data_IF_031807244250
#
_entry.id   IF_031807244250
#
_cell.length_a   1.000
_cell.length_b   1.000
_cell.length_c   1.000
_cell.angle_alpha   90.00
_cell.angle_beta   90.00
_cell.angle_gamma   90.00
#
_symmetry.space_group_name_H-M   'P 1'
#
loop_
_entity.id
_entity.type
_entity.pdbx_description
1 polymer ?
#
# COMPACT_ATOMS: atom_id res chain seq x y z
N UNK A 1 24.34 -15.63 -21.12
CA UNK A 1 25.03 -14.55 -20.54
C UNK A 1 24.54 -14.70 -19.17
N UNK A 2 25.18 -15.29 -18.10
CA UNK A 2 24.89 -15.27 -16.99
C UNK A 2 25.42 -13.87 -15.99
N UNK A 3 24.59 -13.41 -15.87
CA UNK A 3 24.78 -11.90 -15.23
C UNK A 3 25.21 -12.35 -13.47
N UNK A 4 26.74 -12.08 -13.21
CA UNK A 4 27.21 -11.79 -12.09
C UNK A 4 26.78 -11.31 -10.89
N UNK A 5 26.21 -11.67 -10.33
CA UNK A 5 25.48 -11.14 -8.54
C UNK A 5 26.47 -10.35 -8.17
N UNK A 6 26.43 -9.20 -8.13
CA UNK A 6 27.55 -8.31 -7.60
C UNK A 6 27.78 -8.68 -5.96
N UNK A 7 28.86 -8.82 -5.71
CA UNK A 7 28.84 -9.21 -4.41
C UNK A 7 27.52 -8.36 -3.72
N UNK A 8 27.06 -9.11 -2.52
CA UNK A 8 26.33 -8.83 -1.43
C UNK A 8 27.33 -8.24 -0.50
N UNK A 9 27.01 -6.79 0.06
CA UNK A 9 27.93 -6.55 1.19
C UNK A 9 27.39 -7.07 2.55
N UNK A 10 28.68 -7.19 3.56
CA UNK A 10 28.72 -7.70 4.65
C UNK A 10 27.68 -6.43 5.46
N UNK A 11 26.49 -7.32 5.80
CA UNK A 11 25.59 -6.43 6.88
C UNK A 11 25.99 -6.31 7.80
N UNK A 12 27.11 -7.50 8.87
CA UNK A 12 26.76 -7.64 10.22
C UNK A 12 27.25 -6.28 10.35
N UNK A 13 28.86 -6.37 9.98
CA UNK A 13 29.26 -5.03 10.33
C UNK A 13 29.27 -3.50 10.26
N UNK A 14 28.04 -3.13 9.10
CA UNK A 14 26.98 -1.78 9.02
C UNK A 14 27.20 -0.92 10.25
N UNK A 15 26.93 0.15 9.93
CA UNK A 15 26.07 1.35 10.97
C UNK A 15 24.52 1.51 10.50
N UNK A 16 23.83 1.97 11.42
CA UNK A 16 22.54 2.43 11.38
C UNK A 16 22.30 2.99 9.79
N UNK A 17 22.64 3.90 9.58
CA UNK A 17 22.71 4.48 8.29
C UNK A 17 23.16 3.93 7.08
N UNK A 18 24.29 3.08 6.80
CA UNK A 18 24.56 2.51 5.68
C UNK A 18 23.60 1.25 5.85
N UNK A 19 23.09 0.69 7.01
CA UNK A 19 21.81 -0.36 6.71
C UNK A 19 20.43 0.07 5.78
N UNK A 20 20.06 1.19 6.78
CA UNK A 20 18.88 2.23 6.09
C UNK A 20 19.06 2.36 4.62
N UNK A 21 20.23 2.64 4.29
CA UNK A 21 20.54 2.98 2.96
C UNK A 21 20.51 1.89 1.62
N UNK A 22 21.29 0.81 2.56
CA UNK A 22 21.50 -0.75 1.81
C UNK A 22 19.65 -1.33 1.65
N UNK A 23 18.89 -0.62 2.66
CA UNK A 23 17.52 -1.18 2.13
C UNK A 23 16.72 -0.37 1.55
N UNK A 24 17.05 0.97 0.97
CA UNK A 24 16.43 1.38 0.24
C UNK A 24 16.83 1.34 -1.08
N UNK A 25 17.96 1.36 -1.43
CA UNK A 25 18.46 0.45 -2.51
C UNK A 25 18.09 -0.67 -3.16
N UNK A 26 18.74 -1.17 -2.60
CA UNK A 26 18.13 -2.92 -2.91
C UNK A 26 16.87 -3.57 -3.39
N UNK A 27 16.72 -4.17 -4.86
CA UNK A 27 15.52 -4.47 -5.27
C UNK A 27 15.43 -5.74 -4.72
N UNK A 28 16.17 -6.74 -4.39
CA UNK A 28 15.81 -7.76 -3.77
C UNK A 28 15.31 -7.54 -2.30
N UNK A 29 13.71 -8.01 -2.30
CA UNK A 29 13.07 -8.19 -0.87
C UNK A 29 13.56 -8.96 0.11
N UNK A 30 13.67 -10.01 0.20
CA UNK A 30 14.77 -11.15 1.16
C UNK A 30 16.44 -10.40 1.50
N UNK A 31 16.78 -9.36 0.82
CA UNK A 31 18.09 -8.37 1.18
C UNK A 31 17.67 -7.48 2.36
N UNK A 32 16.86 -6.56 0.90
CA UNK A 32 16.40 -5.72 1.77
C UNK A 32 15.74 -5.63 3.13
N UNK A 33 15.00 -6.71 3.70
CA UNK A 33 14.62 -7.22 5.05
C UNK A 33 15.74 -7.62 5.91
N UNK A 34 16.62 -8.35 5.43
CA UNK A 34 18.03 -8.83 6.36
C UNK A 34 18.33 -7.35 6.75
N UNK A 35 18.61 -6.66 6.11
CA UNK A 35 19.20 -5.14 6.06
C UNK A 35 18.55 -4.59 7.31
N UNK A 36 16.91 -4.16 6.87
CA UNK A 36 16.51 -4.05 8.20
C UNK A 36 16.08 -4.62 9.36
N UNK A 37 15.93 -5.79 9.21
CA UNK A 37 16.23 -6.96 10.63
C UNK A 37 17.77 -6.41 11.60
N UNK A 38 18.33 -6.42 10.74
CA UNK A 38 19.96 -5.88 11.26
C UNK A 38 19.77 -4.35 11.95
N UNK A 39 18.60 -3.92 11.29
CA UNK A 39 19.17 -2.31 11.89
C UNK A 39 18.35 -2.19 13.08
N UNK A 40 17.06 -2.89 12.84
CA UNK A 40 16.24 -3.09 14.32
C UNK A 40 16.84 -3.48 15.53
N UNK A 41 17.96 -4.98 15.27
CA UNK A 41 18.82 -5.21 16.14
C UNK A 41 19.69 -3.76 16.50
N UNK A 42 19.85 -3.49 15.81
CA UNK A 42 21.32 -2.16 16.49
C UNK A 42 20.34 -1.44 17.04
N UNK A 43 18.77 -0.94 16.93
CA UNK A 43 18.41 0.34 17.36
C UNK A 43 16.83 -0.26 17.05
N UNK A 44 16.10 -0.91 18.61
CA UNK A 44 14.65 -1.13 17.87
C UNK A 44 13.83 -0.34 17.88
N UNK A 45 13.92 0.77 19.06
CA UNK A 45 13.03 1.85 18.63
C UNK A 45 13.18 2.84 17.78
N UNK A 46 13.84 2.79 16.37
CA UNK A 46 13.94 3.48 15.63
C UNK A 46 13.06 3.69 14.80
N UNK A 47 12.12 4.65 14.80
CA UNK A 47 10.39 5.09 13.88
C UNK A 47 10.87 4.68 12.48
N UNK A 48 12.26 4.65 11.88
CA UNK A 48 12.00 4.60 10.44
C UNK A 48 12.60 3.42 10.18
N UNK A 49 13.13 2.43 10.93
CA UNK A 49 13.18 0.93 10.88
C UNK A 49 11.88 0.40 11.33
N UNK A 50 11.19 0.60 11.96
CA UNK A 50 9.64 0.29 12.11
C UNK A 50 8.83 0.66 11.16
N UNK A 51 8.68 1.65 10.78
CA UNK A 51 7.89 1.81 9.58
C UNK A 51 8.28 1.40 8.06
N UNK A 52 9.76 1.06 7.66
CA UNK A 52 10.30 0.31 6.45
C UNK A 52 9.81 -1.24 6.69
N UNK A 53 9.88 -1.88 7.90
CA UNK A 53 9.71 -2.92 8.17
C UNK A 53 8.09 -3.41 7.90
N UNK A 54 7.56 -2.51 8.65
CA UNK A 54 5.59 -2.55 8.67
C UNK A 54 5.15 -2.40 7.28
N UNK A 55 5.71 -0.92 6.46
CA UNK A 55 5.81 -1.18 5.06
C UNK A 55 6.55 -2.60 3.82
N UNK A 56 7.11 -3.47 4.67
CA UNK A 56 8.19 -4.26 3.68
C UNK A 56 6.72 -5.12 3.68
N UNK A 57 6.30 -5.67 4.77
CA UNK A 57 4.91 -6.87 5.48
C UNK A 57 6.12 -8.46 5.27
N UNK A 58 5.56 -9.01 4.27
CA UNK A 58 6.39 -10.31 4.26
C UNK A 58 6.68 -10.50 2.44
N UNK A 59 7.09 -9.55 2.03
CA UNK A 59 7.62 -9.49 0.85
C UNK A 59 9.02 -10.37 1.12
N UNK A 60 9.80 -10.47 1.55
CA UNK A 60 10.75 -11.49 1.70
C UNK A 60 10.67 -13.06 1.23
N UNK A 61 9.09 -13.42 1.69
CA UNK A 61 8.58 -14.29 2.09
C UNK A 61 7.61 -14.96 0.47
N UNK A 62 8.39 -14.13 -0.82
CA UNK A 62 8.01 -14.10 -1.96
C UNK A 62 8.26 -15.09 -2.53
N UNK A 63 7.84 -16.42 -3.01
CA UNK A 63 7.80 -17.33 -4.12
C UNK A 63 8.07 -16.74 -4.96
N UNK A 64 9.26 -16.68 -6.17
CA UNK A 64 9.11 -16.40 -7.73
C UNK A 64 8.25 -16.91 -8.46
N UNK A 65 8.08 -18.51 -8.14
CA UNK A 65 7.54 -19.53 -8.64
C UNK A 65 5.76 -19.80 -8.12
N UNK A 66 5.25 -19.10 -7.10
CA UNK A 66 3.95 -18.81 -7.30
C UNK A 66 3.62 -17.19 -7.01
N UNK A 67 2.13 -17.29 -7.66
CA UNK A 67 1.56 -15.94 -7.86
C UNK A 67 0.57 -15.62 -6.54
N UNK A 68 1.20 -15.51 -5.43
CA UNK A 68 1.32 -15.12 -4.33
C UNK A 68 0.63 -13.33 -3.76
N UNK A 69 0.08 -12.65 -3.87
CA UNK A 69 -0.56 -11.37 -3.61
C UNK A 69 -0.17 -10.91 -2.36
N UNK A 70 -0.62 -11.80 -1.05
CA UNK A 70 -0.59 -12.03 -0.23
C UNK A 70 0.36 -10.81 1.06
N UNK A 71 1.33 -11.04 0.54
CA UNK A 71 2.75 -11.21 0.79
C UNK A 71 3.35 -9.26 0.56
N UNK A 72 2.22 -8.91 -0.21
CA UNK A 72 2.87 -7.68 -0.48
C UNK A 72 1.58 -6.68 0.33
N UNK A 73 2.18 -5.95 1.03
CA UNK A 73 1.50 -5.12 2.79
C UNK A 73 0.29 -4.24 1.97
N UNK A 74 0.46 -3.91 0.41
CA UNK A 74 -0.65 -2.72 0.28
C UNK A 74 -1.80 -3.92 -0.38
N UNK A 75 -1.72 -5.18 -0.60
CA UNK A 75 -2.67 -5.85 -0.73
C UNK A 75 -4.22 -6.43 0.33
N UNK A 76 -3.61 -5.72 1.36
CA UNK A 76 -4.82 -5.70 2.31
C UNK A 76 -6.00 -5.02 2.02
N UNK A 77 -6.00 -3.79 0.87
CA UNK A 77 -7.07 -3.09 0.09
C UNK A 77 -7.37 -4.07 -0.67
N UNK A 78 -7.19 -5.34 -1.22
CA UNK A 78 -8.10 -5.78 -2.04
C UNK A 78 -9.47 -6.41 -1.15
N UNK A 79 -9.53 -6.72 -0.33
CA UNK A 79 -10.89 -6.52 0.42
C UNK A 79 -11.58 -5.69 0.17
N UNK A 80 -11.44 -5.20 -0.39
CA UNK A 80 -12.33 -3.42 -0.27
C UNK A 80 -12.68 -3.46 -2.08
N UNK A 81 -11.56 -3.48 -2.93
CA UNK A 81 -11.61 -4.00 -4.27
C UNK A 81 -12.78 -5.19 -4.86
N UNK A 82 -12.43 -6.26 -4.13
CA UNK A 82 -13.00 -7.36 -4.58
C UNK A 82 -13.10 -8.80 -3.42
N UNK A 83 -14.14 -7.69 -2.64
CA UNK A 83 -14.68 -8.49 -1.43
C UNK A 83 -15.10 -10.02 -1.81
N UNK A 84 -15.36 -9.91 -2.90
CA UNK A 84 -16.13 -11.30 -3.19
C UNK A 84 -15.07 -12.45 -3.40
N UNK A 85 -14.12 -12.15 -3.45
CA UNK A 85 -12.77 -13.22 -4.01
C UNK A 85 -11.92 -13.38 -2.30
N UNK A 86 -12.42 -12.82 -1.46
CA UNK A 86 -12.42 -12.86 0.21
C UNK A 86 -13.32 -14.03 1.27
N UNK A 87 -13.23 -14.85 2.06
CA UNK A 87 -14.18 -15.52 3.11
C UNK A 87 -14.11 -14.27 3.96
N UNK A 88 -15.32 -14.31 4.78
CA UNK A 88 -15.82 -13.07 5.67
C UNK A 88 -14.80 -13.27 6.52
N UNK A 89 -13.85 -13.76 7.19
CA UNK A 89 -13.08 -13.97 8.21
C UNK A 89 -11.40 -13.49 7.84
N UNK A 90 -11.56 -13.43 6.60
CA UNK A 90 -10.46 -12.82 5.88
C UNK A 90 -10.29 -11.90 5.09
N UNK A 91 -11.59 -11.17 4.68
CA UNK A 91 -11.92 -10.06 4.64
C UNK A 91 -11.74 -8.98 6.19
N UNK A 92 -12.32 -9.39 6.97
CA UNK A 92 -12.34 -9.03 8.63
C UNK A 92 -10.79 -8.93 8.74
N UNK A 93 -10.01 -9.89 8.97
CA UNK A 93 -8.60 -10.36 9.08
C UNK A 93 -7.68 -8.57 8.52
N UNK A 94 -7.65 -9.08 7.31
CA UNK A 94 -7.41 -7.82 6.25
C UNK A 94 -8.10 -6.65 6.59
N UNK A 95 -9.14 -5.78 7.18
CA UNK A 95 -9.62 -4.72 7.53
C UNK A 95 -9.09 -4.62 8.50
N UNK A 96 -8.76 -5.18 9.84
CA UNK A 96 -8.38 -5.31 11.14
C UNK A 96 -6.86 -5.04 11.02
N UNK A 97 -5.96 -5.61 10.09
CA UNK A 97 -4.70 -5.77 10.02
C UNK A 97 -3.81 -4.27 9.16
N UNK A 98 -5.03 -3.52 8.64
CA UNK A 98 -5.05 -2.19 8.48
C UNK A 98 -4.47 -1.28 10.17
N UNK A 99 -5.57 -1.46 10.69
CA UNK A 99 -5.27 -0.72 12.05
C UNK A 99 -4.76 -1.26 13.32
N UNK A 100 -4.53 -2.54 13.59
CA UNK A 100 -4.27 -3.30 14.41
C UNK A 100 -3.01 -4.67 14.36
N UNK A 101 -2.17 -4.19 13.75
CA UNK A 101 -0.85 -4.75 13.60
C UNK A 101 -0.06 -4.18 14.65
N UNK A 102 0.21 -5.78 15.28
CA UNK A 102 1.57 -5.17 16.27
C UNK A 102 2.93 -4.01 15.89
N UNK A 103 2.77 -4.37 14.75
CA UNK A 103 4.29 -3.26 14.15
C UNK A 103 3.75 -1.69 13.85
N UNK A 104 2.51 -1.85 13.41
CA UNK A 104 1.84 -0.66 13.32
C UNK A 104 1.75 0.18 14.66
N UNK A 105 1.24 -0.75 15.94
CA UNK A 105 0.65 -0.30 17.01
C UNK A 105 1.85 0.62 17.47
N UNK A 106 3.34 -0.15 17.43
CA UNK A 106 4.69 -0.03 18.04
C UNK A 106 4.77 1.16 16.89
N UNK A 107 5.14 1.16 15.78
CA UNK A 107 5.54 2.71 15.04
C UNK A 107 4.25 4.14 15.27
N UNK A 108 2.99 3.85 16.09
CA UNK A 108 2.02 4.19 16.46
C UNK A 108 2.90 4.96 18.08
N UNK A 109 3.37 4.63 18.82
CA UNK A 109 3.92 4.47 20.05
C UNK A 109 5.18 4.67 20.18
N UNK A 110 5.69 5.26 18.80
CA UNK A 110 7.40 5.81 18.45
C UNK A 110 7.18 7.55 18.22
N UNK A 111 5.70 7.22 17.07
CA UNK A 111 5.68 8.36 16.70
C UNK A 111 5.29 9.93 17.26
N UNK A 112 5.96 11.20 17.34
CA UNK A 112 5.77 11.99 18.04
C UNK A 112 4.51 12.84 17.52
N UNK A 113 3.66 12.36 16.50
CA UNK A 113 2.42 12.63 15.98
C UNK A 113 1.62 11.39 14.94
N UNK A 114 1.05 10.57 16.23
CA UNK A 114 0.73 9.10 15.84
C UNK A 114 -0.79 9.20 14.73
N UNK A 115 -1.02 9.83 15.01
CA UNK A 115 -2.16 10.37 14.03
C UNK A 115 -1.66 10.60 12.59
N UNK A 116 -1.00 11.68 12.00
CA UNK A 116 0.09 11.77 10.74
C UNK A 116 0.56 10.78 10.28
N UNK A 117 1.21 10.04 11.07
CA UNK A 117 1.88 9.02 10.85
C UNK A 117 0.75 7.72 10.81
N UNK A 118 -0.68 7.30 10.96
CA UNK A 118 -1.52 6.56 10.80
C UNK A 118 -1.99 7.24 8.88
N UNK A 119 -1.82 8.58 9.33
CA UNK A 119 -2.74 8.51 7.69
C UNK A 119 -1.55 8.72 6.28
N UNK A 120 -0.08 9.08 6.93
CA UNK A 120 0.90 8.54 6.24
C UNK A 120 0.87 7.55 5.46
N UNK A 121 0.70 6.34 6.19
CA UNK A 121 0.84 5.35 6.13
C UNK A 121 0.00 4.27 5.67
N UNK A 122 -1.49 4.82 5.63
CA UNK A 122 -2.59 4.37 4.98
C UNK A 122 -2.29 5.15 3.19
N UNK A 123 -1.87 6.31 3.43
CA UNK A 123 -1.70 6.73 2.06
C UNK A 123 -0.76 5.85 1.08
N UNK A 124 0.42 5.17 1.70
CA UNK A 124 1.13 5.02 1.43
C UNK A 124 1.01 3.58 0.91
N UNK A 125 0.06 2.49 1.71
CA UNK A 125 -0.39 1.33 1.20
C UNK A 125 -1.61 1.48 -0.31
N UNK A 126 -2.61 2.79 -0.01
CA UNK A 126 -3.12 3.21 -1.38
C UNK A 126 -2.59 3.88 -2.45
N UNK A 127 -1.27 4.22 -2.48
CA UNK A 127 -0.61 4.64 -3.36
C UNK A 127 -0.37 3.56 -3.98
N UNK A 128 0.36 2.55 -3.09
CA UNK A 128 1.19 1.36 -3.86
C UNK A 128 0.25 0.50 -4.19
N UNK A 129 -0.92 -0.13 -3.60
CA UNK A 129 -2.51 -0.42 -4.46
C UNK A 129 -2.66 -0.04 -5.15
N UNK A 130 -2.83 1.28 -5.68
CA UNK A 130 -3.76 2.07 -6.35
C UNK A 130 -2.18 1.55 -7.92
N UNK A 131 -0.86 1.67 -7.38
CA UNK A 131 0.20 1.63 -8.95
C UNK A 131 -0.19 0.17 -9.22
N UNK A 132 0.28 -0.94 -8.51
CA UNK A 132 0.06 -2.27 -8.64
C UNK A 132 -0.89 -3.25 -8.90
N UNK A 133 -2.18 -2.64 -8.71
CA UNK A 133 -3.11 -3.31 -9.14
C UNK A 133 -3.88 -2.67 -9.56
N UNK A 134 -4.68 -1.84 -9.33
CA UNK A 134 -5.86 -0.92 -9.63
C UNK A 134 -5.40 -0.22 -11.26
N UNK A 135 -3.76 0.41 -11.37
CA UNK A 135 -3.41 0.97 -12.36
C UNK A 135 -3.09 -0.27 -13.37
N UNK A 136 -2.36 -1.43 -12.95
CA UNK A 136 -1.74 -1.93 -14.04
C UNK A 136 -2.84 -3.15 -14.29
N UNK A 137 -4.07 -3.14 -13.80
CA UNK A 137 -5.19 -3.80 -14.58
C UNK A 137 -5.56 -3.58 -15.64
N UNK A 138 -5.33 -3.77 -17.01
CA UNK A 138 -5.61 -3.78 -18.28
C UNK A 138 -7.01 -3.72 -18.82
N UNK A 139 -7.43 -4.58 -18.12
CA UNK A 139 -9.18 -4.84 -18.05
C UNK A 139 -9.82 -3.52 -18.38
N UNK A 140 -9.78 -2.44 -17.80
CA UNK A 140 -10.60 -1.67 -17.93
C UNK A 140 -9.97 -0.62 -19.47
N UNK A 141 -8.80 -1.02 -20.03
CA UNK A 141 -8.65 0.05 -20.65
C UNK A 141 -8.62 -0.05 -22.42
N UNK A 142 -9.45 0.37 -23.22
CA UNK A 142 -9.56 0.08 -24.22
C UNK A 142 -8.44 0.40 -25.23
N UNK A 143 -7.98 -1.13 -25.99
CA UNK A 143 -7.23 -1.47 -26.85
C UNK A 143 -6.80 -0.77 -28.34
N UNK A 144 -7.05 0.79 -28.90
CA UNK A 144 -7.18 1.21 -29.72
C UNK A 144 -5.93 1.43 -30.32
N UNK A 145 -5.56 0.74 -31.07
CA UNK A 145 -4.27 0.88 -32.32
C UNK A 145 -2.98 1.44 -31.43
N UNK A 146 -2.76 0.56 -30.52
CA UNK A 146 -1.33 0.78 -29.33
C UNK A 146 -1.03 1.86 -28.84
N UNK A 147 -1.93 3.56 -29.13
CA UNK A 147 -1.45 4.18 -28.72
C UNK A 147 -2.49 4.85 -27.26
N UNK A 148 -2.16 4.47 -25.55
CA UNK A 148 -2.80 5.00 -24.53
C UNK A 148 -3.08 6.59 -24.50
N UNK A 149 -4.28 6.75 -24.58
CA UNK A 149 -4.48 8.14 -24.55
C UNK A 149 -4.36 8.85 -22.98
N UNK A 150 -3.42 9.26 -22.64
CA UNK A 150 -3.08 9.93 -21.19
C UNK A 150 -4.63 10.78 -20.64
N UNK A 151 -5.43 11.05 -21.37
CA UNK A 151 -6.55 11.64 -20.75
C UNK A 151 -7.51 10.52 -20.98
N UNK A 152 -7.44 9.95 -20.95
CA UNK A 152 -8.53 8.86 -20.74
C UNK A 152 -8.43 8.02 -19.40
N UNK A 153 -7.02 7.77 -18.56
CA UNK A 153 -6.69 7.04 -17.60
C UNK A 153 -7.60 7.38 -16.09
N UNK A 154 -7.52 8.90 -15.68
CA UNK A 154 -8.76 8.84 -14.92
C UNK A 154 -10.00 8.61 -14.96
N UNK A 155 -10.33 8.63 -16.18
CA UNK A 155 -12.10 8.56 -16.12
C UNK A 155 -12.03 6.46 -16.41
N UNK A 156 -11.34 5.76 -16.77
CA UNK A 156 -11.40 4.63 -16.58
C UNK A 156 -10.82 4.00 -15.42
N UNK A 157 -9.92 4.26 -14.40
CA UNK A 157 -10.04 3.93 -13.18
C UNK A 157 -11.04 5.10 -12.11
N UNK A 158 -12.00 5.58 -12.88
CA UNK A 158 -13.20 6.11 -11.81
C UNK A 158 -13.89 4.98 -11.37
N UNK A 159 -14.43 4.37 -12.12
CA UNK A 159 -15.29 2.63 -11.52
C UNK A 159 -14.50 2.12 -10.31
N UNK A 160 -13.25 1.66 -10.71
CA UNK A 160 -12.95 0.62 -9.89
C UNK A 160 -12.58 1.23 -8.11
N UNK A 161 -12.09 2.65 -8.44
CA UNK A 161 -11.80 3.63 -7.61
C UNK A 161 -13.42 3.87 -6.82
N UNK A 162 -14.40 3.91 -7.27
CA UNK A 162 -15.76 4.19 -6.90
C UNK A 162 -15.78 3.32 -5.98
N UNK A 163 -16.10 2.18 -6.77
CA UNK A 163 -16.42 0.66 -6.37
C UNK A 163 -15.64 0.85 -4.90
N UNK A 164 -14.29 0.72 -4.69
CA UNK A 164 -13.47 0.36 -3.19
C UNK A 164 -14.22 1.44 -2.39
N UNK A 165 -13.89 2.89 -2.65
CA UNK A 165 -14.68 3.67 -2.07
C UNK A 165 -15.67 3.53 -1.31
N UNK A 166 -16.71 3.09 -1.79
CA UNK A 166 -18.10 2.43 -1.11
C UNK A 166 -17.61 1.41 -0.45
N UNK A 167 -17.24 0.75 -0.75
CA UNK A 167 -16.89 -1.11 -0.29
C UNK A 167 -16.03 -0.56 1.42
N UNK A 168 -14.51 0.52 1.43
CA UNK A 168 -14.64 1.19 2.52
C UNK A 168 -15.40 1.69 3.50
N UNK A 169 -16.71 2.44 3.09
CA UNK A 169 -17.41 3.40 3.82
C UNK A 169 -18.54 2.79 4.08
N UNK A 170 -18.66 1.40 3.72
CA UNK A 170 -19.86 0.56 3.91
C UNK A 170 -19.26 -0.65 4.64
N UNK A 171 -17.84 -1.04 4.89
CA UNK A 171 -16.88 -2.05 5.13
C UNK A 171 -18.01 -2.44 6.85
N UNK A 172 -18.32 -3.56 6.95
CA UNK A 172 -18.98 -3.62 8.72
C UNK A 172 -17.74 -4.24 9.44
N UNK A 173 -16.31 -4.32 9.41
CA UNK A 173 -15.34 -4.53 9.54
C UNK A 173 -14.18 -3.14 10.14
N UNK A 174 -14.81 -1.82 9.65
CA UNK A 174 -14.60 -0.53 10.48
C UNK A 174 -15.28 0.06 10.64
N UNK A 175 -14.92 0.96 11.77
CA UNK A 175 -15.78 1.90 12.15
C UNK A 175 -15.83 3.61 11.65
N UNK A 176 -16.34 4.10 11.88
CA UNK A 176 -16.68 5.31 10.64
C UNK A 176 -15.45 6.04 10.65
N UNK A 177 -14.58 6.58 11.54
CA UNK A 177 -13.67 7.44 11.68
C UNK A 177 -12.14 5.91 10.78
N UNK A 178 -11.99 4.86 11.31
CA UNK A 178 -11.34 3.98 10.16
C UNK A 178 -11.43 4.05 8.50
N UNK A 179 -12.92 3.89 8.46
CA UNK A 179 -13.63 4.19 6.64
C UNK A 179 -13.20 5.42 6.23
N UNK A 180 -13.25 6.49 7.10
CA UNK A 180 -13.01 7.75 6.34
C UNK A 180 -11.47 7.72 6.38
N UNK A 181 -10.82 7.41 7.27
CA UNK A 181 -9.39 7.93 7.19
C UNK A 181 -8.56 6.73 5.85
N UNK A 182 -9.27 5.92 6.03
CA UNK A 182 -8.89 5.32 4.67
C UNK A 182 -9.53 5.19 3.75
N UNK A 183 -10.70 5.45 3.42
CA UNK A 183 -11.22 6.58 1.82
C UNK A 183 -10.61 7.76 1.56
N UNK A 184 -10.16 8.49 2.77
CA UNK A 184 -9.55 9.66 2.51
C UNK A 184 -7.68 9.37 2.06
N UNK A 185 -7.21 8.42 2.52
CA UNK A 185 -6.24 8.03 1.75
C UNK A 185 -6.17 7.28 0.89
N UNK A 186 -7.09 6.29 0.36
CA UNK A 186 -7.34 6.08 -1.20
C UNK A 186 -7.81 7.41 -1.86
N UNK A 187 -8.21 7.92 -1.60
CA UNK A 187 -8.98 9.57 -2.99
C UNK A 187 -7.87 10.39 -2.94
N UNK A 188 -7.17 10.23 -1.93
CA UNK A 188 -5.28 10.91 -2.17
C UNK A 188 -4.35 10.43 -2.81
N UNK A 189 -4.77 9.13 -2.99
CA UNK A 189 -3.75 7.93 -3.02
C UNK A 189 -4.40 8.20 -5.27
N UNK A 190 -5.44 8.01 -5.45
CA UNK A 190 -6.45 8.20 -6.79
C UNK A 190 -5.90 9.76 -7.68
N UNK A 191 -6.01 11.07 -6.32
CA UNK A 191 -5.97 12.18 -6.76
C UNK A 191 -4.11 12.15 -7.25
N UNK A 192 -3.43 11.72 -6.26
CA UNK A 192 -2.00 12.11 -6.99
C UNK A 192 -1.75 10.98 -8.41
N UNK A 193 -2.12 9.91 -8.45
CA UNK A 193 -1.80 9.14 -9.27
C UNK A 193 -2.33 9.49 -11.03
N UNK A 194 -3.69 10.14 -10.46
CA UNK A 194 -4.40 11.13 -12.07
C UNK A 194 -3.88 12.15 -12.05
N UNK A 195 -2.73 12.60 -11.31
CA UNK A 195 -2.40 14.32 -11.77
C UNK A 195 -3.06 15.33 -11.49
N UNK A 196 -4.18 15.11 -10.51
CA UNK A 196 -5.65 16.04 -10.21
C UNK A 196 -6.43 16.03 -10.81
N UNK A 197 -6.57 15.00 -11.77
CA UNK A 197 -8.19 15.08 -12.20
C UNK A 197 -9.05 13.62 -11.26
N UNK A 198 -9.88 14.60 -11.05
CA UNK A 198 -10.91 13.87 -10.14
C UNK A 198 -12.40 13.48 -10.36
N UNK A 199 -12.40 14.64 -11.58
CA UNK A 199 -13.66 14.70 -12.44
C UNK A 199 -14.37 13.67 -12.45
N UNK A 200 -14.56 12.56 -13.05
CA UNK A 200 -14.85 11.40 -13.39
C UNK A 200 -14.88 10.36 -12.31
N UNK A 201 -14.16 10.47 -11.19
CA UNK A 201 -14.19 9.75 -10.09
C UNK A 201 -15.49 10.55 -9.23
N UNK A 202 -15.69 11.91 -8.79
CA UNK A 202 -16.18 12.82 -8.38
C UNK A 202 -17.24 12.72 -8.48
N UNK A 203 -17.89 12.53 -10.05
CA UNK A 203 -19.12 12.72 -10.67
C UNK A 203 -19.74 11.09 -10.19
N UNK A 204 -19.00 10.16 -9.82
CA UNK A 204 -19.59 8.67 -9.62
C UNK A 204 -19.82 8.35 -8.09
N UNK A 205 -18.86 9.15 -7.49
CA UNK A 205 -18.95 9.22 -5.67
C UNK A 205 -20.65 9.89 -5.46
N UNK A 206 -21.28 10.98 -6.07
CA UNK A 206 -21.88 12.08 -5.76
C UNK A 206 -21.60 13.04 -4.61
N UNK A 207 -22.32 13.73 -4.14
CA UNK A 207 -21.93 14.98 -3.47
C UNK A 207 -21.81 14.38 -1.88
N UNK A 208 -22.68 13.42 -1.58
CA UNK A 208 -23.34 12.50 -0.20
C UNK A 208 -21.75 12.13 0.09
N UNK A 209 -20.99 11.16 -0.68
CA UNK A 209 -19.56 10.35 -0.02
C UNK A 209 -18.74 10.99 -0.35
N UNK A 210 -18.69 12.31 -1.40
CA UNK A 210 -17.69 13.34 -1.56
C UNK A 210 -17.61 14.05 -0.18
N UNK A 211 -18.84 14.61 0.36
CA UNK A 211 -18.99 14.81 2.31
C UNK A 211 -17.75 14.01 2.88
N UNK A 212 -18.14 13.16 2.65
CA UNK A 212 -17.09 11.82 4.18
C UNK A 212 -15.83 11.70 3.89
N UNK A 213 -15.40 12.58 2.71
CA UNK A 213 -13.96 12.12 1.89
C UNK A 213 -13.31 13.68 1.80
N UNK A 214 -14.18 14.90 2.24
CA UNK A 214 -13.61 15.99 2.02
C UNK A 214 -12.91 16.43 3.57
#
# INVERSE_FOLDING_TARGET
MFSKKSPQPDLANMGLEDLLFVARTQQDPVWRHQALTRAEQLVPENLEVQRALLLHGRLHERDPKKMDFSVIKCYLLHAFEHPEDHPPEEARRMARELFEEARLLRCLKLATDPEAFLREYLQELAREYMRIFVAADNRHIPRVFGISFRGSLARYLAAPACDILRNILSSPHLNEEEARLLARAFYRAFYEFTGGDVTSLDSRLGPQLRGLIS
#
